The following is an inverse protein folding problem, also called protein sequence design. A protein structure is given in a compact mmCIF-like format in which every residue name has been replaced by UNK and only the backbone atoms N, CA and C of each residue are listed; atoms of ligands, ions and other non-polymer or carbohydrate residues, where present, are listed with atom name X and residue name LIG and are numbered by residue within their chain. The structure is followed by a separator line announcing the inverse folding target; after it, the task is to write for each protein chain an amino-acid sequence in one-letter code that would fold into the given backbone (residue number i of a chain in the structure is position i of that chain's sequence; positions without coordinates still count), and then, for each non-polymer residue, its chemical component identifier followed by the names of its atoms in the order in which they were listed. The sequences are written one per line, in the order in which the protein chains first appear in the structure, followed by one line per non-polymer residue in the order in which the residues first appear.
data_IF_155203172447
#
_entry.id   IF_155203172447
#
_cell.length_a   1.000
_cell.length_b   1.000
_cell.length_c   1.000
_cell.angle_alpha   90.00
_cell.angle_beta   90.00
_cell.angle_gamma   90.00
#
_symmetry.space_group_name_H-M   'P 1'
#
loop_
_entity.id
_entity.type
_entity.pdbx_description
1 polymer ?
#
# COMPACT_ATOMS: atom_id res chain seq x y z
N UNK A 1 33.02 -2.29 -1.89
CA UNK A 1 31.22 -2.60 -2.62
C UNK A 1 30.39 -1.74 -2.17
N UNK A 2 29.57 -1.17 -2.54
CA UNK A 2 28.52 -0.81 -1.65
C UNK A 2 27.74 -2.09 -1.15
N UNK A 3 27.29 -2.28 0.09
CA UNK A 3 26.38 -3.15 0.49
C UNK A 3 25.02 -3.26 -0.41
N UNK A 4 24.30 -4.05 -0.54
CA UNK A 4 23.21 -4.43 -1.46
C UNK A 4 22.16 -3.78 -0.53
N UNK A 5 21.67 -2.83 -0.44
CA UNK A 5 20.18 -3.00 -0.14
C UNK A 5 18.67 -4.11 -0.76
N UNK A 6 18.00 -4.42 0.40
CA UNK A 6 17.37 -5.52 0.05
C UNK A 6 16.06 -4.64 0.99
N UNK A 7 14.89 -4.42 0.23
CA UNK A 7 13.58 -4.45 0.33
C UNK A 7 12.43 -5.85 0.06
N UNK A 8 12.00 -6.17 1.21
CA UNK A 8 10.66 -7.20 0.67
C UNK A 8 9.49 -6.32 0.68
N UNK A 9 8.91 -7.06 -0.73
CA UNK A 9 7.66 -6.60 -1.07
C UNK A 9 6.53 -7.76 -0.77
N UNK A 10 5.36 -7.09 -0.64
CA UNK A 10 4.52 -8.29 -0.13
C UNK A 10 2.65 -7.09 -0.64
N UNK A 11 1.76 -8.04 -0.39
CA UNK A 11 0.39 -7.23 -0.58
C UNK A 11 -0.52 -8.36 -1.06
N UNK A 12 -1.88 -7.87 -0.34
CA UNK A 12 -3.29 -8.66 -0.59
C UNK A 12 -3.15 -9.51 0.54
N UNK A 13 -2.72 -9.05 1.62
CA UNK A 13 -2.81 -10.44 3.64
C UNK A 13 -4.26 -10.62 3.60
N UNK A 14 -5.36 -9.95 3.29
CA UNK A 14 -6.25 -10.13 3.43
C UNK A 14 -6.78 -10.61 4.81
N UNK A 15 -6.50 -9.65 5.93
CA UNK A 15 -7.03 -10.80 7.43
C UNK A 15 -7.84 -10.38 7.31
N UNK A 16 -8.41 -11.63 8.13
CA UNK A 16 -9.91 -12.40 8.21
C UNK A 16 -10.54 -13.35 7.06
N UNK A 17 -9.48 -13.51 6.02
CA UNK A 17 -9.49 -14.62 5.09
C UNK A 17 -8.04 -14.52 4.81
N UNK A 18 -6.95 -14.66 5.47
CA UNK A 18 -5.73 -14.69 5.53
C UNK A 18 -5.27 -16.34 5.27
N UNK A 19 -3.86 -16.38 4.33
CA UNK A 19 -3.10 -17.61 4.31
C UNK A 19 -2.29 -17.57 5.24
N UNK A 20 -2.41 -18.24 6.53
CA UNK A 20 -1.70 -18.19 7.73
C UNK A 20 -0.54 -18.72 7.56
N UNK A 21 -0.02 -20.27 6.72
CA UNK A 21 1.19 -20.47 5.91
C UNK A 21 2.02 -19.94 5.55
N UNK A 22 1.20 -19.09 4.11
CA UNK A 22 1.78 -18.03 4.02
C UNK A 22 2.33 -16.81 4.64
N UNK A 23 1.78 -16.12 5.33
CA UNK A 23 2.12 -15.41 6.35
C UNK A 23 3.42 -15.29 7.71
N UNK A 24 3.01 -16.96 8.12
CA UNK A 24 4.20 -17.52 9.02
C UNK A 24 5.27 -17.50 8.15
N UNK A 25 5.47 -18.16 7.34
CA UNK A 25 6.34 -18.25 5.94
C UNK A 25 7.08 -17.23 5.57
N UNK A 26 6.78 -15.59 5.17
CA UNK A 26 7.04 -14.69 5.42
C UNK A 26 7.54 -13.76 6.32
N UNK A 27 6.74 -13.75 7.74
CA UNK A 27 7.55 -13.46 9.02
C UNK A 27 8.94 -14.06 9.19
N UNK A 28 8.59 -15.67 9.07
CA UNK A 28 10.44 -16.45 8.96
C UNK A 28 11.15 -16.26 8.51
N UNK A 29 11.26 -15.63 6.71
CA UNK A 29 11.61 -15.55 5.67
C UNK A 29 12.15 -14.00 6.45
N UNK A 30 11.16 -12.65 6.86
CA UNK A 30 12.00 -11.49 7.06
C UNK A 30 12.79 -11.52 8.25
N UNK A 31 12.95 -12.58 9.19
CA UNK A 31 13.06 -12.61 10.35
C UNK A 31 14.52 -13.12 10.39
N UNK A 32 14.84 -13.83 8.99
CA UNK A 32 15.94 -14.96 8.74
C UNK A 32 17.13 -13.42 7.90
N UNK A 33 16.80 -13.14 6.45
CA UNK A 33 17.11 -12.43 6.11
C UNK A 33 16.89 -10.66 6.71
N UNK A 34 16.42 -10.25 7.31
CA UNK A 34 16.60 -9.32 8.01
C UNK A 34 16.71 -7.82 6.84
N UNK A 35 15.85 -8.04 5.80
CA UNK A 35 15.65 -6.96 4.86
C UNK A 35 15.32 -5.44 5.56
N UNK A 36 16.47 -4.34 4.59
CA UNK A 36 16.05 -3.16 5.47
C UNK A 36 14.21 -2.51 5.81
N UNK A 37 13.81 -3.40 4.98
CA UNK A 37 12.27 -2.80 5.27
C UNK A 37 11.55 -3.88 4.22
N UNK A 38 10.13 -3.60 4.83
CA UNK A 38 9.27 -4.48 3.98
C UNK A 38 8.21 -3.16 3.53
N UNK A 39 7.58 -3.34 2.24
CA UNK A 39 6.78 -2.73 1.32
C UNK A 39 5.52 -3.61 1.48
N UNK A 40 4.28 -2.79 1.68
CA UNK A 40 3.31 -3.58 1.90
C UNK A 40 2.46 -2.87 1.27
N UNK A 41 1.95 -3.29 -0.18
CA UNK A 41 0.79 -2.37 -1.72
C UNK A 41 -0.47 -2.85 -1.28
N UNK A 42 -1.01 -2.48 0.08
CA UNK A 42 -2.61 -2.63 0.76
C UNK A 42 -3.35 -3.77 0.49
N UNK A 43 -4.72 -3.92 0.68
CA UNK A 43 -5.85 -5.16 0.90
C UNK A 43 -4.81 -5.80 2.37
N UNK A 44 -4.68 -4.88 3.31
CA UNK A 44 -4.05 -5.79 4.40
C UNK A 44 -5.59 -6.40 5.06
N UNK A 45 -6.65 -5.93 4.74
CA UNK A 45 -8.06 -6.76 5.24
C UNK A 45 -8.78 -6.92 4.10
N UNK A 46 -9.68 -8.36 4.57
CA UNK A 46 -10.87 -8.50 4.02
C UNK A 46 -11.87 -7.42 3.58
N UNK A 47 -12.70 -6.69 4.76
CA UNK A 47 -13.31 -6.18 4.86
C UNK A 47 -13.08 -4.77 5.34
N UNK A 48 -12.20 -4.17 5.81
CA UNK A 48 -11.95 -2.90 6.41
C UNK A 48 -12.52 -2.67 7.66
N UNK A 49 -12.29 -4.08 8.27
CA UNK A 49 -13.35 -3.77 9.55
C UNK A 49 -12.17 -3.66 11.00
N UNK A 50 -12.25 -3.13 12.17
CA UNK A 50 -11.86 -2.72 13.21
C UNK A 50 -10.93 -4.03 13.66
N UNK A 51 -11.83 -4.90 13.45
CA UNK A 51 -11.13 -6.57 13.89
C UNK A 51 -9.78 -6.58 12.87
N UNK A 52 -10.28 -6.77 11.88
CA UNK A 52 -8.97 -7.34 10.87
C UNK A 52 -7.64 -6.49 10.47
N UNK A 53 -8.20 -5.07 10.91
CA UNK A 53 -7.18 -4.22 11.43
C UNK A 53 -6.41 -4.39 11.99
N UNK A 54 -6.86 -4.64 13.37
CA UNK A 54 -5.97 -5.02 14.68
C UNK A 54 -5.31 -6.10 14.10
N UNK A 55 -5.69 -7.35 13.79
CA UNK A 55 -5.12 -9.01 13.36
C UNK A 55 -3.80 -8.14 12.66
N UNK A 56 -4.09 -7.05 11.65
CA UNK A 56 -2.80 -7.05 10.34
C UNK A 56 -2.32 -5.98 11.57
N UNK A 57 -2.68 -5.21 12.19
CA UNK A 57 -1.40 -4.50 13.09
C UNK A 57 -0.37 -5.28 13.71
N UNK A 58 -1.32 -6.41 14.29
CA UNK A 58 -0.32 -7.47 15.35
C UNK A 58 0.73 -7.91 14.70
N UNK A 59 0.40 -8.61 13.72
CA UNK A 59 0.90 -8.95 12.67
C UNK A 59 2.27 -8.56 11.95
N UNK A 60 1.94 -7.44 11.68
CA UNK A 60 3.00 -5.83 10.80
C UNK A 60 4.00 -5.23 12.50
N UNK A 61 3.11 -5.50 13.09
CA UNK A 61 4.13 -4.78 14.30
C UNK A 61 5.35 -6.18 14.70
N UNK A 62 5.16 -7.12 14.54
CA UNK A 62 6.06 -8.24 14.63
C UNK A 62 7.08 -8.54 13.64
N UNK A 63 6.84 -8.05 12.68
CA UNK A 63 7.94 -7.98 11.74
C UNK A 63 9.60 -6.93 12.40
N UNK A 64 10.66 -7.64 12.28
CA UNK A 64 11.52 -7.17 13.29
C UNK A 64 11.90 -6.29 11.99
N UNK A 65 11.67 -5.60 11.17
CA UNK A 65 11.80 -4.58 10.58
C UNK A 65 11.30 -3.28 10.12
N UNK A 66 11.60 -2.14 9.70
CA UNK A 66 10.78 -1.46 9.05
C UNK A 66 9.57 -1.64 8.02
N UNK A 67 8.16 -1.10 8.36
CA UNK A 67 7.52 -1.22 7.58
C UNK A 67 6.35 -0.58 6.79
N UNK A 68 6.87 -0.05 5.33
CA UNK A 68 5.66 0.64 4.92
C UNK A 68 4.34 0.13 4.15
N UNK A 69 3.09 0.91 4.42
CA UNK A 69 1.86 0.41 4.06
C UNK A 69 1.26 0.90 3.31
N UNK A 70 1.08 0.58 2.41
CA UNK A 70 -0.09 1.57 1.28
C UNK A 70 -1.63 0.57 1.49
N UNK A 71 -3.04 1.66 1.26
CA UNK A 71 -3.89 1.37 1.40
C UNK A 71 -4.82 0.25 0.18
N UNK A 72 -5.08 -0.58 0.25
CA UNK A 72 -5.92 -1.36 -0.96
C UNK A 72 -7.47 -1.10 -1.04
N UNK A 73 -8.34 -1.65 -1.82
CA UNK A 73 -9.74 -1.42 -2.20
C UNK A 73 -10.65 -1.80 -0.94
N UNK A 74 -9.89 -3.08 -0.37
CA UNK A 74 -10.31 -3.76 0.93
C UNK A 74 -10.04 -3.26 2.49
N UNK A 75 -9.07 -2.36 2.42
CA UNK A 75 -8.74 -1.65 3.42
C UNK A 75 -9.77 -0.40 3.99
N UNK A 76 -10.97 0.15 3.04
CA UNK A 76 -12.03 0.76 2.89
C UNK A 76 -13.27 -0.01 3.95
N UNK A 77 -13.99 0.79 4.36
CA UNK A 77 -15.39 0.04 4.37
C UNK A 77 -16.26 -0.49 4.09
N UNK A 78 -16.72 -1.37 3.80
CA UNK A 78 -18.08 -1.90 2.74
C UNK A 78 -19.30 -1.54 2.32
N UNK A 79 -19.74 -1.94 1.71
CA UNK A 79 -21.30 -1.10 1.02
C UNK A 79 -22.11 -0.62 2.22
N UNK A 80 -22.29 -1.72 3.11
CA UNK A 80 -23.12 -2.15 4.32
C UNK A 80 -23.44 -0.59 4.88
N UNK A 81 -21.50 -0.27 5.19
CA UNK A 81 -20.63 0.84 6.11
C UNK A 81 -20.90 2.59 5.38
N UNK A 82 -21.97 2.48 4.69
CA UNK A 82 -21.67 3.76 3.53
C UNK A 82 -21.80 4.81 4.23
N UNK A 83 -22.34 5.31 5.44
CA UNK A 83 -22.19 6.33 5.88
C UNK A 83 -20.62 6.56 6.56
N UNK A 84 -19.47 5.75 7.13
CA UNK A 84 -18.06 5.30 7.33
C UNK A 84 -17.42 5.39 6.30
N UNK A 85 -18.04 5.13 4.81
CA UNK A 85 -17.09 4.96 3.79
C UNK A 85 -16.53 6.45 3.43
N UNK A 86 -17.99 6.82 3.40
CA UNK A 86 -17.54 8.77 3.05
C UNK A 86 -17.48 9.28 4.14
N UNK A 87 -17.27 8.99 5.15
CA UNK A 87 -16.96 10.12 6.20
C UNK A 87 -14.99 9.93 6.53
N UNK A 88 -15.37 8.80 7.35
CA UNK A 88 -14.03 8.15 7.00
C UNK A 88 -13.18 7.21 6.68
N UNK A 89 -13.25 6.77 5.66
CA UNK A 89 -12.74 5.86 4.84
C UNK A 89 -11.32 5.34 5.34
N UNK A 90 -10.44 5.90 5.55
CA UNK A 90 -9.24 5.36 6.13
C UNK A 90 -8.98 5.59 7.96
N UNK A 91 -10.32 5.43 8.27
CA UNK A 91 -9.82 6.14 10.06
C UNK A 91 -9.37 5.00 10.53
N UNK A 92 -9.54 3.53 10.01
CA UNK A 92 -8.56 2.18 10.49
C UNK A 92 -7.08 2.13 10.07
N UNK A 93 -6.66 2.58 8.58
CA UNK A 93 -5.61 2.86 7.89
C UNK A 93 -4.53 3.61 8.72
N UNK A 94 -5.20 4.92 8.96
CA UNK A 94 -4.24 5.73 9.53
C UNK A 94 -3.95 5.62 10.62
N UNK A 95 -4.89 4.91 11.61
CA UNK A 95 -4.62 4.18 12.41
C UNK A 95 -3.80 3.81 12.92
N UNK A 96 -3.47 2.18 11.68
CA UNK A 96 -2.44 1.83 11.92
C UNK A 96 -1.25 1.86 11.18
N UNK A 97 -1.12 3.06 10.21
CA UNK A 97 0.43 3.43 9.96
C UNK A 97 0.70 4.58 10.74
N UNK A 98 -0.01 4.96 11.56
CA UNK A 98 0.89 6.14 13.24
C UNK A 98 1.09 5.13 13.82
N UNK A 99 0.60 3.73 13.83
CA UNK A 99 1.29 2.41 15.30
C UNK A 99 2.58 2.15 14.36
N UNK A 100 2.36 1.85 13.22
CA UNK A 100 3.68 1.20 12.68
C UNK A 100 4.85 2.77 12.40
N UNK A 101 4.51 3.63 12.68
CA UNK A 101 5.24 4.76 12.77
C UNK A 101 6.46 5.21 11.96
N UNK A 102 6.97 3.95 11.32
CA UNK A 102 8.35 4.42 10.00
C UNK A 102 8.12 4.28 8.59
N UNK A 103 8.23 5.78 8.27
CA UNK A 103 8.79 5.64 6.56
C UNK A 103 9.76 4.66 6.71
N UNK A 104 10.37 4.00 5.63
CA UNK A 104 11.66 3.97 5.17
C UNK A 104 12.26 4.41 4.61
N UNK A 105 13.42 4.34 5.37
CA UNK A 105 14.29 5.73 5.81
C UNK A 105 15.31 5.15 5.05
N UNK A 106 16.27 4.87 4.01
CA UNK A 106 17.29 4.67 3.47
C UNK A 106 18.06 5.40 3.17
N UNK A 107 19.56 6.26 2.92
CA UNK A 107 20.08 7.02 1.97
C UNK A 107 19.95 6.97 0.78
N UNK A 108 19.64 5.85 0.21
CA UNK A 108 19.58 5.46 -1.47
C UNK A 108 18.68 5.02 -2.00
N UNK A 109 17.20 4.70 -0.49
CA UNK A 109 16.31 4.72 -1.53
C UNK A 109 15.09 5.51 -0.77
N UNK A 110 14.23 6.16 -1.49
CA UNK A 110 12.89 7.03 -1.06
C UNK A 110 11.72 5.69 -1.42
N UNK A 111 10.64 5.78 -0.75
CA UNK A 111 9.54 4.78 -0.51
C UNK A 111 8.42 6.16 -0.84
N UNK A 112 7.52 6.86 -1.79
CA UNK A 112 6.79 7.31 -2.02
C UNK A 112 5.24 6.79 -2.28
N UNK A 113 4.22 7.02 -1.47
CA UNK A 113 2.76 6.59 -1.79
C UNK A 113 2.51 6.85 -3.04
N UNK A 114 1.38 6.30 -3.69
CA UNK A 114 0.36 6.92 -4.30
C UNK A 114 -0.84 6.20 -4.29
N UNK A 115 -1.49 6.80 -3.57
CA UNK A 115 -2.84 6.38 -3.32
C UNK A 115 -3.58 6.57 -4.29
N UNK A 116 -4.31 5.00 -5.11
CA UNK A 116 -4.88 4.23 -6.34
C UNK A 116 -6.14 4.33 -5.68
N UNK A 117 -6.99 4.57 -4.96
CA UNK A 117 -8.10 4.48 -4.13
C UNK A 117 -8.91 4.93 -3.72
N UNK A 118 -10.14 4.99 -4.20
CA UNK A 118 -10.77 6.30 -3.90
C UNK A 118 -12.34 5.32 -2.89
N UNK A 119 -12.90 6.49 -2.42
CA UNK A 119 -13.71 6.25 -0.86
C UNK A 119 -15.22 5.98 -1.96
N UNK A 120 -15.08 6.35 -3.20
CA UNK A 120 -16.58 6.80 -4.21
C UNK A 120 -16.14 6.74 -5.66
N UNK A 121 -16.86 6.33 -6.64
CA UNK A 121 -16.64 6.24 -7.78
C UNK A 121 -18.19 5.97 -8.81
N UNK A 122 -17.84 6.83 -9.76
CA UNK A 122 -19.20 6.45 -10.83
C UNK A 122 -18.55 5.44 -11.59
N UNK A 123 -18.82 4.27 -10.88
CA UNK A 123 -18.53 2.87 -11.34
C UNK A 123 -19.46 1.92 -11.23
N UNK A 124 -20.15 0.71 -11.41
CA UNK A 124 -20.45 0.05 -10.80
C UNK A 124 -19.55 -0.85 -9.98
N UNK A 125 -18.31 -1.58 -10.56
CA UNK A 125 -17.20 -2.79 -9.56
C UNK A 125 -16.43 -0.97 -8.89
N UNK A 126 -16.36 -0.56 -7.22
CA UNK A 126 -15.54 0.25 -6.89
C UNK A 126 -14.34 -0.19 -5.94
N UNK A 127 -13.93 -1.84 -6.84
CA UNK A 127 -12.95 -2.14 -6.59
C UNK A 127 -11.55 -1.45 -7.52
N UNK A 128 -11.93 -1.60 -8.77
CA UNK A 128 -10.77 -0.75 -9.41
C UNK A 128 -10.10 0.89 -9.13
N UNK A 129 -9.14 0.57 -9.48
CA UNK A 129 -8.30 1.75 -9.19
C UNK A 129 -8.32 3.23 -9.67
N UNK A 130 -8.04 3.82 -9.24
CA UNK A 130 -8.02 5.42 -9.83
C UNK A 130 -6.80 6.39 -9.19
N UNK A 131 -6.81 7.16 -9.64
CA UNK A 131 -5.92 8.27 -9.13
C UNK A 131 -6.60 9.54 -9.32
N UNK A 132 -6.63 10.47 -8.28
CA UNK A 132 -6.96 11.48 -8.49
C UNK A 132 -5.65 12.65 -8.46
N UNK A 133 -6.29 14.06 -9.20
CA UNK A 133 -5.29 14.56 -9.25
C UNK A 133 -4.39 15.32 -7.77
N UNK A 134 -5.02 15.33 -6.79
CA UNK A 134 -4.59 15.50 -5.51
C UNK A 134 -3.54 14.31 -4.82
N UNK A 135 -4.19 13.08 -5.23
CA UNK A 135 -3.37 11.71 -4.92
C UNK A 135 -1.99 11.89 -5.89
N UNK A 136 -1.87 12.52 -6.90
CA UNK A 136 -0.95 12.22 -7.77
C UNK A 136 0.03 13.59 -7.51
N UNK A 137 -1.14 14.68 -7.55
CA UNK A 137 0.21 16.31 -7.04
C UNK A 137 0.97 15.66 -5.18
N UNK A 138 0.36 14.97 -4.73
CA UNK A 138 1.00 14.41 -3.13
C UNK A 138 2.25 13.49 -3.54
N UNK A 139 2.07 12.40 -4.15
CA UNK A 139 3.07 11.52 -4.69
C UNK A 139 4.35 12.49 -5.25
N UNK A 140 4.02 13.89 -6.21
CA UNK A 140 5.19 14.12 -7.10
C UNK A 140 5.90 15.44 -5.59
N UNK A 141 4.80 15.97 -5.17
CA UNK A 141 5.13 16.64 -3.79
C UNK A 141 6.58 15.81 -3.16
N UNK A 142 6.06 14.27 -2.65
CA UNK A 142 7.00 13.46 -1.89
C UNK A 142 8.25 13.44 -2.72
N UNK A 143 8.08 12.94 -4.07
CA UNK A 143 9.19 12.48 -5.15
C UNK A 143 10.05 13.89 -4.74
N UNK A 144 9.96 14.92 -5.04
CA UNK A 144 10.28 16.40 -4.97
C UNK A 144 11.06 16.56 -3.30
N UNK A 145 10.64 16.16 -2.15
CA UNK A 145 11.73 15.69 -0.93
C UNK A 145 12.98 15.27 -1.34
N UNK A 146 12.80 14.24 -2.09
CA UNK A 146 13.74 13.21 -2.47
C UNK A 146 15.08 13.60 -3.56
N UNK A 147 14.81 14.47 -3.86
CA UNK A 147 15.75 14.71 -5.50
C UNK A 147 16.87 13.91 -5.08
N UNK A 148 17.67 14.37 -4.12
CA UNK A 148 19.16 13.73 -3.45
C UNK A 148 19.31 12.22 -3.77
N UNK A 149 18.39 11.39 -3.47
CA UNK A 149 17.84 9.98 -2.93
C UNK A 149 18.46 9.49 -4.71
N UNK A 150 19.13 8.87 -4.99
CA UNK A 150 19.41 7.81 -5.91
C UNK A 150 18.03 7.29 -6.82
N UNK A 151 17.17 6.40 -6.01
CA UNK A 151 16.42 5.32 -6.35
C UNK A 151 15.23 5.90 -5.66
N UNK A 152 14.11 5.64 -6.30
CA UNK A 152 12.89 6.49 -6.09
C UNK A 152 11.66 5.60 -6.31
N UNK A 153 11.36 4.82 -5.18
CA UNK A 153 9.92 3.67 -5.59
C UNK A 153 8.80 4.24 -5.23
N UNK A 154 7.83 4.59 -6.48
CA UNK A 154 6.33 4.86 -5.95
C UNK A 154 5.72 3.54 -5.63
N UNK A 155 5.34 3.27 -4.49
CA UNK A 155 4.18 2.50 -4.02
C UNK A 155 2.63 2.69 -4.41
N UNK A 156 2.44 1.88 -4.82
CA UNK A 156 0.77 1.61 -4.96
C UNK A 156 0.37 0.75 -5.28
N UNK A 157 -1.25 0.24 -4.69
CA UNK A 157 -2.15 -1.11 -4.66
C UNK A 157 -2.39 -1.71 -6.19
N UNK A 158 -3.33 -0.70 -6.56
CA UNK A 158 -3.62 -1.10 -8.22
C UNK A 158 -2.16 -0.53 -9.43
N UNK A 159 -1.98 -1.30 -10.47
CA UNK A 159 -1.50 -1.36 -11.27
C UNK A 159 -1.78 0.36 -12.04
N UNK A 160 -1.15 0.93 -12.50
CA UNK A 160 -1.29 2.36 -13.25
C UNK A 160 -1.65 1.80 -14.58
N UNK A 161 -0.52 0.74 -15.27
CA UNK A 161 -1.06 0.51 -16.66
C UNK A 161 -1.69 -0.76 -16.80
N UNK A 162 -2.22 -1.42 -17.53
CA UNK A 162 -2.57 -2.87 -17.75
C UNK A 162 -1.95 -3.64 -18.54
N UNK A 163 -0.80 -5.00 -17.78
CA UNK A 163 -0.25 -5.46 -19.10
C UNK A 163 -0.70 -6.26 -19.50
N UNK A 164 -0.18 -6.59 -21.04
CA UNK A 164 -0.80 -7.29 -22.18
C UNK A 164 -1.56 -8.86 -21.41
N UNK A 165 -1.94 -8.89 -20.73
CA UNK A 165 -2.51 -9.79 -19.29
C UNK A 165 -4.24 -9.69 -19.76
N UNK A 166 -4.91 -10.80 -19.93
CA UNK A 166 -6.52 -10.61 -19.92
C UNK A 166 -6.50 -10.17 -18.86
N UNK A 167 -6.28 -9.18 -17.52
CA UNK A 167 -6.85 -8.77 -16.47
C UNK A 167 -7.11 -7.62 -16.93
N UNK A 168 -8.54 -7.22 -16.38
CA UNK A 168 -9.33 -6.10 -16.77
C UNK A 168 -9.25 -4.97 -15.83
N UNK A 169 -7.97 -4.62 -15.18
CA UNK A 169 -7.42 -3.80 -13.74
C UNK A 169 -7.33 -2.51 -14.37
N UNK A 170 -7.91 -1.56 -15.30
CA UNK A 170 -7.90 -0.56 -15.80
C UNK A 170 -8.05 0.65 -14.43
N UNK A 171 -6.67 1.46 -14.07
CA UNK A 171 -6.71 2.14 -13.43
C UNK A 171 -6.85 3.65 -13.92
N UNK A 172 -7.82 4.67 -13.43
CA UNK A 172 -8.31 5.58 -14.24
C UNK A 172 -7.64 6.62 -13.76
N UNK A 173 -7.04 7.33 -14.70
CA UNK A 173 -5.88 8.08 -14.45
C UNK A 173 -4.99 7.57 -14.09
N UNK A 174 -4.36 6.20 -14.61
CA UNK A 174 -2.90 5.39 -14.52
C UNK A 174 -2.09 6.14 -15.28
N UNK A 175 -2.81 6.02 -16.75
CA UNK A 175 -1.96 6.14 -17.65
C UNK A 175 -0.79 7.93 -17.30
N UNK A 176 -2.06 9.03 -17.09
CA UNK A 176 -1.66 10.30 -16.42
C UNK A 176 -0.15 10.06 -15.47
N UNK A 177 -0.91 9.25 -14.53
CA UNK A 177 0.01 9.31 -13.32
C UNK A 177 1.35 8.83 -14.02
N UNK A 178 1.44 7.29 -14.53
CA UNK A 178 2.57 7.17 -15.01
C UNK A 178 3.75 7.91 -15.77
N UNK A 179 2.74 8.99 -17.17
CA UNK A 179 3.93 9.80 -17.68
C UNK A 179 4.04 11.22 -16.58
N UNK A 180 3.52 11.56 -15.56
CA UNK A 180 4.47 12.23 -14.58
C UNK A 180 5.15 12.43 -13.84
N UNK A 181 5.16 10.54 -13.29
CA UNK A 181 6.12 10.07 -12.66
C UNK A 181 7.38 9.93 -13.59
N UNK A 182 7.55 9.27 -14.62
CA UNK A 182 8.44 8.64 -15.96
C UNK A 182 9.24 10.42 -15.84
#
# INVERSE_FOLDING_TARGET
MSAKTVLYHVSDLHFGYEDRQALEWFAAEVARERPAGVICTGDLTMRGTAKEFALAAEWLTHLPVPVSIEPGNHDVPYYHLMLRRLARPYAHFHALKHRLGSEIALPEVAVVSLKTIARAQFRLNWSKGRVSQTDLDAALHGLSHHRAVPLKLVACHHPLVEADTQATASTRGGKRALAALA
#
